data_IF_969067373327
#
_entry.id   IF_969067373327
#
_cell.length_a   1.000
_cell.length_b   1.000
_cell.length_c   1.000
_cell.angle_alpha   90.00
_cell.angle_beta   90.00
_cell.angle_gamma   90.00
#
_symmetry.space_group_name_H-M   'P 1'
#
loop_
_entity.id
_entity.type
_entity.pdbx_description
1 polymer ?
#
# COMPACT_ATOMS: atom_id res chain seq x y z
N UNK A 1 3.63 -14.26 -17.61
CA UNK A 1 2.65 -13.24 -17.81
C UNK A 1 3.24 -11.58 -17.45
N UNK A 2 3.22 -11.44 -18.78
CA UNK A 2 3.67 -9.81 -18.80
C UNK A 2 2.40 -8.95 -19.05
N UNK A 3 2.60 -7.85 -18.06
CA UNK A 3 1.04 -6.63 -17.64
C UNK A 3 1.62 -5.39 -17.95
N UNK A 4 1.19 -4.96 -18.29
CA UNK A 4 1.06 -3.13 -18.78
C UNK A 4 0.98 -3.14 -17.37
N UNK A 5 2.13 -1.70 -17.53
CA UNK A 5 1.88 -0.86 -15.97
C UNK A 5 0.65 -0.22 -15.56
N UNK A 6 -0.19 -0.40 -16.89
CA UNK A 6 -1.61 0.57 -16.65
C UNK A 6 -2.97 -0.55 -16.23
N UNK A 7 -2.56 -1.79 -16.59
CA UNK A 7 -3.20 -2.70 -16.55
C UNK A 7 -3.15 -3.49 -14.74
N UNK A 8 -1.93 -3.59 -14.38
CA UNK A 8 -1.38 -4.11 -12.98
C UNK A 8 -1.50 -2.54 -12.10
N UNK A 9 -1.91 -1.47 -12.20
CA UNK A 9 -2.73 -0.29 -11.53
C UNK A 9 -3.98 -0.16 -11.30
N UNK A 10 -4.76 -0.70 -12.53
CA UNK A 10 -6.11 -0.75 -12.72
C UNK A 10 -6.46 -2.16 -11.71
N UNK A 11 -6.04 -3.35 -11.82
CA UNK A 11 -5.96 -4.58 -10.71
C UNK A 11 -5.89 -4.22 -9.48
N UNK A 12 -5.16 -4.10 -9.29
CA UNK A 12 -4.96 -2.79 -7.55
C UNK A 12 -6.23 -1.86 -6.96
N UNK A 13 -6.44 -1.30 -7.61
CA UNK A 13 -7.72 -0.58 -7.85
C UNK A 13 -9.00 -1.12 -7.27
N UNK A 14 -9.20 -1.91 -8.39
CA UNK A 14 -10.77 -3.09 -8.34
C UNK A 14 -10.36 -4.04 -7.12
N UNK A 15 -9.34 -4.45 -6.86
CA UNK A 15 -8.98 -5.47 -5.61
C UNK A 15 -9.56 -4.17 -4.41
N UNK A 16 -8.94 -3.10 -4.39
CA UNK A 16 -9.45 -2.25 -3.42
C UNK A 16 -10.68 -1.87 -2.92
N UNK A 17 -11.61 -1.77 -4.01
CA UNK A 17 -12.78 -1.38 -4.33
C UNK A 17 -13.77 -2.72 -3.42
N UNK A 18 -12.89 -4.33 -4.19
CA UNK A 18 -13.73 -5.37 -3.44
C UNK A 18 -13.64 -5.21 -1.93
N UNK A 19 -12.39 -5.03 -1.69
CA UNK A 19 -11.88 -5.06 -0.30
C UNK A 19 -12.68 -3.87 0.70
N UNK A 20 -13.02 -2.98 0.16
CA UNK A 20 -13.92 -2.09 0.80
C UNK A 20 -15.08 -2.45 0.87
N UNK A 21 -15.88 -3.53 -0.38
CA UNK A 21 -17.30 -3.76 -0.63
C UNK A 21 -17.60 -4.77 0.38
N UNK A 22 -16.26 -5.72 0.88
CA UNK A 22 -16.17 -6.95 1.59
C UNK A 22 -16.05 -6.43 3.27
N UNK A 23 -15.66 -5.28 3.63
CA UNK A 23 -15.57 -5.18 4.78
C UNK A 23 -16.80 -3.79 5.40
N UNK A 24 -17.74 -3.94 4.63
CA UNK A 24 -19.15 -3.81 5.14
C UNK A 24 -19.45 -4.01 6.20
N UNK A 25 -19.38 -3.83 7.66
CA UNK A 25 -19.82 -5.05 8.53
C UNK A 25 -19.24 -4.67 9.94
N UNK A 26 -17.89 -4.10 10.12
CA UNK A 26 -17.30 -4.60 11.46
C UNK A 26 -17.16 -3.06 11.97
N UNK A 27 -17.18 -2.70 13.48
CA UNK A 27 -16.99 -1.92 14.06
C UNK A 27 -15.65 -1.09 13.66
N UNK A 28 -15.29 -1.69 13.34
CA UNK A 28 -13.41 -1.37 12.94
C UNK A 28 -13.32 -1.31 11.00
N UNK A 29 -13.32 0.20 11.14
CA UNK A 29 -12.88 0.48 9.63
C UNK A 29 -11.01 0.44 9.40
N UNK A 30 -10.57 0.19 8.16
CA UNK A 30 -9.71 0.92 8.12
C UNK A 30 -9.19 1.97 6.59
N UNK A 31 -8.41 2.60 6.91
CA UNK A 31 -8.42 3.85 6.05
C UNK A 31 -7.11 4.04 5.13
N UNK A 32 -7.07 3.54 4.16
CA UNK A 32 -6.23 3.09 3.07
C UNK A 32 -5.61 4.27 2.93
N UNK A 33 -3.97 4.60 3.29
CA UNK A 33 -3.22 5.24 3.11
C UNK A 33 -2.42 5.37 2.02
N UNK A 34 -1.17 5.40 2.27
CA UNK A 34 -0.02 5.63 1.27
C UNK A 34 0.13 4.34 0.54
N UNK A 35 -0.10 4.22 -1.11
CA UNK A 35 0.02 3.07 -1.53
C UNK A 35 1.83 3.16 -2.47
N UNK A 36 2.63 2.33 -1.61
CA UNK A 36 3.91 2.32 -2.49
C UNK A 36 3.79 0.61 -3.38
N UNK A 37 4.09 0.94 -4.63
CA UNK A 37 4.66 0.09 -5.63
C UNK A 37 5.72 -0.10 -6.15
N UNK A 38 6.43 -1.17 -6.15
CA UNK A 38 7.96 -1.22 -6.78
C UNK A 38 7.70 -2.05 -8.05
N UNK A 39 7.94 -1.82 -9.14
CA UNK A 39 8.23 -2.56 -10.39
C UNK A 39 9.61 -2.82 -11.17
N UNK A 40 9.90 -3.71 -11.58
CA UNK A 40 10.56 -3.52 -12.93
C UNK A 40 10.01 -3.49 -14.07
N UNK A 41 10.80 -2.29 -15.11
CA UNK A 41 10.06 -2.29 -15.83
C UNK A 41 11.13 -2.40 -16.81
N UNK A 42 10.73 -3.13 -18.07
CA UNK A 42 11.17 -2.96 -19.57
C UNK A 42 10.93 -2.02 -20.46
N UNK A 43 11.87 -1.46 -21.00
CA UNK A 43 11.45 -0.44 -22.29
C UNK A 43 12.21 -1.05 -23.02
N UNK A 44 11.18 -1.28 -24.51
CA UNK A 44 12.06 -1.80 -25.86
C UNK A 44 11.25 -0.99 -26.91
N UNK A 45 11.65 -0.38 -27.92
CA UNK A 45 11.34 0.40 -28.54
C UNK A 45 11.26 -0.75 -29.97
N UNK A 46 9.67 -0.78 -30.39
CA UNK A 46 9.16 -0.90 -31.06
C UNK A 46 9.81 -0.63 -32.67
N UNK A 47 10.72 -0.81 -33.51
CA UNK A 47 11.32 -0.28 -34.49
C UNK A 47 9.58 -0.40 -36.13
N UNK A 48 8.54 -0.88 -35.61
CA UNK A 48 7.65 -1.12 -36.23
C UNK A 48 6.46 0.55 -36.50
N UNK A 49 6.43 0.72 -35.11
CA UNK A 49 5.72 1.60 -34.59
C UNK A 49 6.17 3.34 -34.66
N UNK A 50 5.85 4.51 -35.22
CA UNK A 50 7.00 5.04 -35.47
C UNK A 50 6.22 6.06 -34.21
N UNK A 51 5.35 5.72 -33.39
CA UNK A 51 5.00 6.87 -32.30
C UNK A 51 4.77 6.12 -30.83
N UNK A 52 5.78 5.98 -29.93
CA UNK A 52 5.75 5.34 -28.06
C UNK A 52 6.22 4.39 -28.10
N UNK A 53 7.32 4.52 -27.02
CA UNK A 53 7.83 3.72 -26.54
C UNK A 53 6.71 2.66 -25.21
N UNK A 54 6.72 1.49 -25.33
CA UNK A 54 6.23 0.60 -24.60
C UNK A 54 6.80 0.20 -22.94
N UNK A 55 6.05 0.11 -22.12
CA UNK A 55 6.49 -0.36 -20.42
C UNK A 55 5.94 -1.35 -20.21
N UNK A 56 7.09 -2.62 -20.06
CA UNK A 56 5.73 -4.27 -19.70
C UNK A 56 7.30 -4.38 -17.96
N UNK A 57 5.73 -5.10 -17.60
CA UNK A 57 6.44 -5.73 -16.12
C UNK A 57 6.59 -7.07 -16.15
N UNK A 58 7.99 -7.32 -15.56
CA UNK A 58 8.40 -8.86 -16.12
C UNK A 58 8.00 -9.66 -14.72
N UNK A 59 7.26 -10.63 -15.25
CA UNK A 59 6.86 -11.75 -14.55
C UNK A 59 7.82 -12.80 -13.94
N UNK A 60 8.10 -13.57 -12.64
CA UNK A 60 9.26 -14.55 -12.76
C UNK A 60 9.03 -15.86 -13.37
N UNK A 61 8.21 -15.94 -13.86
CA UNK A 61 7.77 -17.34 -14.21
C UNK A 61 8.79 -18.10 -15.57
N UNK A 62 9.74 -17.13 -16.18
CA UNK A 62 10.88 -17.53 -17.31
C UNK A 62 11.76 -17.65 -17.38
N UNK A 63 12.74 -18.57 -15.86
CA UNK A 63 13.58 -19.09 -15.61
C UNK A 63 13.91 -20.46 -14.88
N UNK A 64 13.72 -21.34 -15.78
CA UNK A 64 14.38 -22.54 -15.66
C UNK A 64 16.02 -22.20 -14.66
N UNK A 65 15.80 -22.45 -13.37
CA UNK A 65 17.73 -22.76 -12.93
C UNK A 65 17.82 -21.43 -12.52
N UNK A 66 17.65 -20.72 -12.10
CA UNK A 66 18.27 -19.94 -10.36
C UNK A 66 17.32 -19.06 -10.12
N UNK A 67 16.16 -19.22 -9.20
CA UNK A 67 15.04 -18.76 -9.07
C UNK A 67 15.81 -17.56 -7.83
N UNK A 68 16.02 -16.46 -8.38
CA UNK A 68 16.27 -15.05 -8.04
C UNK A 68 14.55 -14.39 -8.38
N UNK A 69 13.39 -14.64 -8.34
CA UNK A 69 12.35 -14.20 -8.47
C UNK A 69 12.31 -12.70 -8.69
N UNK A 70 12.27 -11.63 -9.29
CA UNK A 70 12.11 -10.17 -9.18
C UNK A 70 10.61 -10.34 -8.81
N UNK A 71 10.44 -10.28 -7.73
CA UNK A 71 8.75 -10.33 -7.33
C UNK A 71 8.74 -8.74 -7.13
N UNK A 72 7.85 -8.30 -7.84
CA UNK A 72 7.12 -6.79 -7.85
C UNK A 72 6.66 -6.97 -6.21
N UNK A 73 6.85 -5.77 -5.81
CA UNK A 73 6.27 -5.53 -3.79
C UNK A 73 5.18 -4.41 -3.86
N UNK A 74 4.01 -4.65 -3.51
CA UNK A 74 3.33 -3.55 -2.84
C UNK A 74 3.29 -3.80 -1.37
N UNK A 75 3.29 -2.63 -1.23
CA UNK A 75 3.06 -1.78 0.04
C UNK A 75 2.31 -1.08 0.82
N UNK A 76 1.12 -1.38 1.62
CA UNK A 76 -0.39 -0.85 1.53
C UNK A 76 -0.15 -0.46 2.76
N UNK A 77 -0.16 0.65 3.28
CA UNK A 77 -0.57 1.36 4.64
C UNK A 77 -1.93 1.34 5.14
N UNK A 78 -2.34 0.84 5.71
CA UNK A 78 -3.85 0.21 6.52
C UNK A 78 -3.69 1.06 7.85
N UNK A 79 -4.58 2.23 8.10
CA UNK A 79 -4.80 2.79 9.50
C UNK A 79 -6.32 2.63 9.68
N UNK A 80 -5.82 1.65 11.23
CA UNK A 80 -7.46 1.23 11.81
C UNK A 80 -8.57 2.59 12.62
N UNK A 81 -9.62 2.49 12.01
CA UNK A 81 -10.73 3.72 12.06
C UNK A 81 -11.44 3.19 13.02
N UNK A 82 -12.67 3.79 13.83
CA UNK A 82 -13.38 3.81 14.56
C UNK A 82 -14.70 3.82 13.42
N UNK A 83 -15.77 3.44 13.86
CA UNK A 83 -17.23 3.93 12.76
C UNK A 83 -17.64 5.39 13.26
N UNK A 84 -17.20 6.23 12.35
CA UNK A 84 -17.68 8.04 12.46
C UNK A 84 -16.17 8.61 12.26
N UNK A 85 -15.01 7.66 12.03
CA UNK A 85 -13.71 8.50 11.89
C UNK A 85 -12.77 9.01 12.48
N UNK A 86 -13.13 8.09 14.01
CA UNK A 86 -11.58 8.45 14.42
C UNK A 86 -10.75 7.49 14.94
N UNK A 87 -9.68 7.87 15.80
CA UNK A 87 -8.63 6.19 15.49
C UNK A 87 -8.95 5.37 16.38
N UNK A 88 -8.48 4.00 16.55
CA UNK A 88 -8.98 2.70 17.19
C UNK A 88 -7.52 3.12 17.85
N UNK A 89 -7.60 3.01 19.49
CA UNK A 89 -6.75 2.73 20.33
C UNK A 89 -7.11 1.35 21.15
N UNK A 90 -6.07 1.04 21.52
CA UNK A 90 -5.85 -0.40 21.80
C UNK A 90 -5.93 -0.35 24.02
N UNK A 91 -4.92 0.88 23.94
CA UNK A 91 -5.06 1.72 25.57
C UNK A 91 -5.12 3.17 25.60
N UNK A 92 -5.98 3.90 26.07
CA UNK A 92 -5.69 4.82 26.27
C UNK A 92 -6.92 5.62 26.17
N UNK A 93 -7.54 6.95 27.08
CA UNK A 93 -8.61 7.43 26.97
C UNK A 93 -8.31 8.46 25.44
N UNK A 94 -9.05 9.47 24.78
CA UNK A 94 -9.11 9.85 23.98
C UNK A 94 -8.91 11.32 24.57
N UNK A 95 -9.13 11.42 25.66
CA UNK A 95 -9.12 13.23 26.29
C UNK A 95 -7.75 12.80 27.39
N UNK A 96 -7.07 12.18 26.74
CA UNK A 96 -5.77 12.12 27.93
C UNK A 96 -4.74 12.97 27.18
N UNK A 97 -4.25 14.19 27.79
CA UNK A 97 -3.30 14.92 27.24
C UNK A 97 -2.36 14.66 26.99
N UNK A 98 -1.74 14.96 25.77
CA UNK A 98 -0.21 14.66 25.24
C UNK A 98 0.60 15.56 25.74
N UNK A 99 1.77 14.82 26.61
CA UNK A 99 2.18 15.57 27.42
C UNK A 99 2.91 14.74 29.02
N UNK A 100 4.27 15.26 29.31
CA UNK A 100 4.26 14.26 30.52
C UNK A 100 3.92 14.64 31.86
N UNK A 101 2.87 15.42 31.79
CA UNK A 101 1.94 15.69 32.82
C UNK A 101 2.40 17.11 33.04
N UNK A 102 1.80 17.58 34.19
CA UNK A 102 2.77 18.64 35.22
C UNK A 102 3.73 18.01 35.52
N UNK A 103 4.77 18.86 34.88
CA UNK A 103 6.49 18.51 35.53
C UNK A 103 6.97 19.55 36.74
N UNK A 104 6.20 20.38 36.66
CA UNK A 104 6.67 21.48 38.03
C UNK A 104 7.09 21.44 39.41
N UNK A 105 6.94 19.95 39.46
CA UNK A 105 7.35 19.35 40.72
C UNK A 105 8.53 18.37 40.42
N UNK A 106 9.31 18.68 39.39
CA UNK A 106 10.46 17.90 38.61
C UNK A 106 11.76 18.27 39.53
N UNK A 107 11.96 18.29 40.78
CA UNK A 107 13.47 18.22 41.35
C UNK A 107 14.22 18.27 40.48
N UNK A 108 15.22 19.23 40.50
CA UNK A 108 16.65 19.29 39.10
C UNK A 108 17.45 18.66 39.92
N UNK A 109 18.36 17.77 39.97
CA UNK A 109 19.29 16.94 40.56
C UNK A 109 20.49 18.03 40.58
#
# INVERSE_FOLDING_TARGET
MEIELADAVAALRDELLEAAARGAGPDLAFQVGPVEMEFAVELRADAKVKAGFKAWVVSAEAEAGLARGRTHRVKIALTPKKLGGGDLLIHGSPDRQQGPGNVEARIED
#
